data_IF_360324001646
#
_entry.id   IF_360324001646
#
_cell.length_a   1.000
_cell.length_b   1.000
_cell.length_c   1.000
_cell.angle_alpha   90.00
_cell.angle_beta   90.00
_cell.angle_gamma   90.00
#
_symmetry.space_group_name_H-M   'P 1'
#
loop_
_entity.id
_entity.type
_entity.pdbx_description
1 polymer ?
#
# COMPACT_ATOMS: atom_id res chain seq x y z
N UNK A 1 -45.59 -20.04 -33.24
CA UNK A 1 -43.80 -19.34 -33.15
C UNK A 1 -44.38 -19.21 -31.44
N UNK A 2 -43.59 -20.40 -30.35
CA UNK A 2 -44.01 -20.07 -29.45
C UNK A 2 -43.00 -19.59 -28.43
N UNK A 3 -43.06 -18.30 -27.46
CA UNK A 3 -41.83 -17.82 -27.00
C UNK A 3 -42.21 -18.07 -25.42
N UNK A 4 -42.24 -18.96 -25.44
CA UNK A 4 -42.21 -19.89 -23.49
C UNK A 4 -40.94 -19.33 -23.32
N UNK A 5 -40.98 -17.76 -22.44
CA UNK A 5 -40.02 -17.70 -21.44
C UNK A 5 -40.22 -18.06 -19.94
N UNK A 6 -39.19 -18.89 -19.54
CA UNK A 6 -39.27 -19.94 -18.27
C UNK A 6 -39.60 -18.34 -17.45
N UNK A 7 -39.95 -18.32 -16.51
CA UNK A 7 -40.20 -17.52 -15.45
C UNK A 7 -38.79 -17.69 -14.37
N UNK A 8 -37.84 -16.63 -13.69
CA UNK A 8 -36.15 -16.38 -13.67
C UNK A 8 -36.66 -17.77 -12.39
N UNK A 9 -37.25 -17.26 -11.92
CA UNK A 9 -37.75 -18.16 -10.14
C UNK A 9 -37.48 -19.72 -10.53
N UNK A 10 -37.63 -19.75 -11.98
CA UNK A 10 -37.95 -21.40 -11.74
C UNK A 10 -36.53 -21.86 -12.07
N UNK A 11 -35.71 -20.59 -13.12
CA UNK A 11 -34.25 -20.74 -13.13
C UNK A 11 -32.98 -20.54 -11.84
N UNK A 12 -33.50 -19.85 -11.04
CA UNK A 12 -32.87 -19.51 -10.10
C UNK A 12 -33.00 -21.06 -8.97
N UNK A 13 -33.95 -21.83 -9.15
CA UNK A 13 -34.65 -23.12 -8.02
C UNK A 13 -34.03 -23.96 -8.84
N UNK A 14 -33.63 -24.38 -10.04
CA UNK A 14 -33.02 -25.16 -10.92
C UNK A 14 -31.44 -25.19 -10.67
N UNK A 15 -31.16 -23.93 -10.96
CA UNK A 15 -29.72 -23.54 -10.70
C UNK A 15 -29.31 -23.82 -9.25
N UNK A 16 -29.63 -23.62 -8.31
CA UNK A 16 -29.71 -23.80 -6.63
C UNK A 16 -29.65 -25.16 -6.70
N UNK A 17 -30.68 -26.04 -6.74
CA UNK A 17 -30.47 -27.46 -7.24
C UNK A 17 -29.31 -27.85 -7.51
N UNK A 18 -28.67 -27.46 -8.42
CA UNK A 18 -27.72 -28.28 -9.42
C UNK A 18 -26.49 -28.07 -9.29
N UNK A 19 -26.30 -26.70 -8.61
CA UNK A 19 -25.25 -26.28 -7.15
C UNK A 19 -25.15 -27.23 -6.23
N UNK A 20 -25.55 -27.58 -5.61
CA UNK A 20 -25.92 -28.91 -4.64
C UNK A 20 -25.55 -30.08 -5.26
N UNK A 21 -26.34 -30.38 -6.03
CA UNK A 21 -26.36 -31.99 -6.90
C UNK A 21 -24.44 -32.17 -7.21
N UNK A 22 -23.94 -31.24 -7.64
CA UNK A 22 -22.62 -31.20 -8.05
C UNK A 22 -21.60 -30.27 -6.45
N UNK A 23 -22.35 -30.42 -5.99
CA UNK A 23 -20.67 -29.53 -4.65
C UNK A 23 -19.76 -29.69 -4.97
N UNK A 24 -19.03 -30.74 -5.48
CA UNK A 24 -17.65 -31.34 -5.43
C UNK A 24 -16.73 -30.24 -6.82
N UNK A 25 -17.36 -30.09 -8.03
CA UNK A 25 -16.76 -29.10 -8.69
C UNK A 25 -17.43 -27.71 -8.59
N UNK A 26 -18.41 -27.52 -8.07
CA UNK A 26 -18.70 -25.67 -7.40
C UNK A 26 -17.89 -25.87 -6.73
N UNK A 27 -17.95 -26.39 -5.65
CA UNK A 27 -16.75 -25.56 -4.24
C UNK A 27 -15.40 -25.37 -4.77
N UNK A 28 -14.40 -26.63 -5.79
CA UNK A 28 -13.39 -26.13 -6.57
C UNK A 28 -13.32 -24.70 -7.50
N UNK A 29 -14.67 -24.37 -8.05
CA UNK A 29 -15.13 -22.98 -8.76
C UNK A 29 -15.19 -21.83 -7.91
N UNK A 30 -15.83 -22.26 -6.83
CA UNK A 30 -15.93 -21.04 -5.46
C UNK A 30 -14.30 -20.70 -5.34
N UNK A 31 -13.82 -21.96 -4.99
CA UNK A 31 -12.26 -21.33 -3.85
C UNK A 31 -11.48 -20.46 -4.89
N UNK A 32 -11.52 -21.51 -6.18
CA UNK A 32 -10.52 -20.47 -7.05
C UNK A 32 -11.04 -19.14 -7.20
N UNK A 33 -12.34 -18.45 -7.24
CA UNK A 33 -13.06 -17.39 -7.50
C UNK A 33 -12.42 -16.63 -6.05
N UNK A 34 -12.66 -17.52 -4.71
CA UNK A 34 -12.46 -16.67 -3.37
C UNK A 34 -10.90 -16.18 -3.53
N UNK A 35 -10.13 -17.06 -3.80
CA UNK A 35 -8.39 -16.96 -3.43
C UNK A 35 -7.96 -15.84 -4.26
N UNK A 36 -8.91 -15.81 -5.75
CA UNK A 36 -8.24 -14.81 -6.68
C UNK A 36 -9.02 -13.29 -6.10
N UNK A 37 -10.13 -12.98 -5.66
CA UNK A 37 -10.66 -12.05 -5.32
C UNK A 37 -10.01 -11.49 -3.82
N UNK A 38 -9.86 -12.60 -2.99
CA UNK A 38 -8.91 -12.26 -2.14
C UNK A 38 -7.54 -11.62 -2.31
N UNK A 39 -6.79 -12.01 -2.88
CA UNK A 39 -5.30 -11.88 -3.23
C UNK A 39 -5.05 -10.57 -4.20
N UNK A 40 -6.33 -9.83 -4.94
CA UNK A 40 -6.90 -8.53 -5.09
C UNK A 40 -6.91 -7.73 -4.05
N UNK A 41 -7.82 -8.31 -3.80
CA UNK A 41 -8.27 -7.39 -2.22
C UNK A 41 -6.90 -7.10 -1.10
N UNK A 42 -6.41 -8.09 -0.79
CA UNK A 42 -4.99 -7.97 -0.09
C UNK A 42 -4.22 -7.21 -0.72
N UNK A 43 -3.75 -7.69 -1.71
CA UNK A 43 -2.81 -6.89 -2.44
C UNK A 43 -3.18 -4.68 -2.23
N UNK A 44 -3.94 -5.32 -2.69
CA UNK A 44 -4.31 -3.45 -3.04
C UNK A 44 -4.69 -3.01 -1.65
N UNK A 45 -4.52 -3.43 -0.65
CA UNK A 45 -4.79 -3.15 1.58
C UNK A 45 -3.19 -2.98 1.64
N UNK A 46 -2.37 -3.99 1.23
CA UNK A 46 -1.19 -3.79 1.20
C UNK A 46 -0.61 -3.09 0.94
N UNK A 47 -0.58 -2.62 -0.41
CA UNK A 47 -0.10 -1.76 -1.41
C UNK A 47 -0.41 -0.05 -0.73
N UNK A 48 -1.48 -0.11 -0.47
CA UNK A 48 -1.87 1.45 0.78
C UNK A 48 -1.36 1.42 1.61
N UNK A 49 -1.28 0.51 2.24
CA UNK A 49 -0.64 0.80 3.44
C UNK A 49 0.85 0.91 3.56
N UNK A 50 1.65 0.28 2.56
CA UNK A 50 3.10 0.75 2.52
C UNK A 50 3.17 2.03 1.92
N UNK A 51 2.19 2.28 1.12
CA UNK A 51 2.50 3.80 0.64
C UNK A 51 2.23 5.20 1.69
N UNK A 52 1.41 4.91 2.70
CA UNK A 52 0.75 5.46 3.66
C UNK A 52 2.04 5.40 4.66
N UNK A 53 2.61 4.31 4.93
CA UNK A 53 3.86 4.15 5.64
C UNK A 53 4.88 5.10 5.01
N UNK A 54 5.34 4.74 3.80
CA UNK A 54 6.10 5.22 3.23
C UNK A 54 6.18 7.14 3.18
N UNK A 55 5.27 7.35 3.29
CA UNK A 55 4.51 8.96 3.71
C UNK A 55 4.91 9.32 4.69
N UNK A 56 4.14 8.84 5.98
CA UNK A 56 4.39 9.16 7.42
C UNK A 56 6.09 9.20 7.49
N UNK A 57 6.86 8.18 7.76
CA UNK A 57 8.31 7.63 7.40
C UNK A 57 9.17 9.03 6.88
N UNK A 58 8.88 9.23 5.27
CA UNK A 58 9.59 10.36 4.77
C UNK A 58 8.79 11.55 5.89
N UNK A 59 7.91 11.73 6.29
CA UNK A 59 7.72 13.42 6.66
C UNK A 59 8.30 13.16 8.21
N UNK A 60 8.16 12.23 8.90
CA UNK A 60 9.05 11.91 10.04
C UNK A 60 10.55 12.25 9.95
N UNK A 61 11.06 11.16 9.04
CA UNK A 61 12.29 10.78 9.12
C UNK A 61 13.11 11.80 7.71
N UNK A 62 12.09 12.71 7.55
CA UNK A 62 13.33 13.51 6.49
C UNK A 62 13.84 14.86 8.23
N UNK A 63 15.07 14.82 7.97
CA UNK A 63 15.70 15.96 8.58
C UNK A 63 15.20 16.99 8.05
N UNK A 64 14.94 18.31 8.62
CA UNK A 64 14.18 19.21 8.16
C UNK A 64 14.49 19.83 6.90
N UNK A 65 13.40 20.49 6.47
CA UNK A 65 13.22 21.21 4.71
C UNK A 65 14.79 21.48 4.18
N UNK A 66 15.44 21.99 4.71
CA UNK A 66 17.17 21.96 4.51
C UNK A 66 17.92 21.30 5.71
N UNK A 67 19.00 20.55 4.78
CA UNK A 67 20.29 19.96 5.68
C UNK A 67 21.70 20.60 4.55
N UNK A 68 22.04 20.73 6.02
CA UNK A 68 23.74 20.45 5.75
C UNK A 68 24.67 19.77 5.90
N UNK A 69 25.21 19.17 4.68
CA UNK A 69 26.04 18.25 4.56
C UNK A 69 27.47 19.05 3.87
N UNK A 70 28.33 18.17 4.24
CA UNK A 70 29.60 17.51 3.64
C UNK A 70 29.85 17.77 2.29
N UNK A 71 30.30 18.63 1.19
CA UNK A 71 30.24 17.59 -0.06
C UNK A 71 30.22 16.44 -0.45
N UNK A 72 31.37 15.79 0.42
CA UNK A 72 31.99 14.03 0.08
C UNK A 72 30.46 13.04 0.91
N UNK A 73 30.33 13.77 1.67
CA UNK A 73 29.07 13.13 2.83
C UNK A 73 28.32 12.22 2.43
N UNK A 74 27.64 12.51 1.11
CA UNK A 74 26.03 11.74 0.41
C UNK A 74 27.20 10.35 -0.42
N UNK A 75 28.38 10.52 -0.58
CA UNK A 75 29.27 9.72 -1.64
C UNK A 75 30.21 8.18 -0.92
N UNK A 76 30.73 9.20 0.35
CA UNK A 76 31.33 8.22 1.60
C UNK A 76 30.84 9.15 2.86
N UNK A 77 30.11 8.39 3.28
CA UNK A 77 29.63 8.71 5.16
C UNK A 77 30.63 8.59 6.35
N UNK A 78 31.43 8.65 6.05
CA UNK A 78 33.05 8.69 6.85
C UNK A 78 32.70 9.66 7.95
N UNK A 79 34.03 9.51 9.24
CA UNK A 79 33.86 10.51 10.16
C UNK A 79 35.11 11.40 9.08
N UNK A 80 35.61 10.98 8.40
CA UNK A 80 36.71 12.30 7.79
C UNK A 80 35.81 12.93 7.26
N UNK A 81 34.59 12.59 6.54
CA UNK A 81 33.70 14.00 5.80
C UNK A 81 32.69 14.38 6.76
N UNK A 82 32.76 14.75 8.06
CA UNK A 82 32.01 14.88 9.16
C UNK A 82 31.93 17.00 8.56
N UNK A 83 31.50 17.49 9.31
CA UNK A 83 31.14 19.02 9.58
C UNK A 83 31.73 19.07 10.66
N UNK A 84 32.75 20.28 10.89
CA UNK A 84 33.24 20.73 12.27
C UNK A 84 32.60 21.60 13.45
N UNK A 85 32.57 21.03 14.31
CA UNK A 85 31.49 21.80 14.82
C UNK A 85 30.93 23.24 14.50
N UNK A 86 29.74 23.33 14.50
CA UNK A 86 29.48 24.66 14.52
C UNK A 86 29.78 25.97 15.12
N UNK A 87 29.94 27.03 14.83
CA UNK A 87 30.59 28.23 15.68
C UNK A 87 29.17 28.71 16.40
N UNK A 88 29.48 29.28 17.30
CA UNK A 88 28.18 29.80 18.29
C UNK A 88 27.48 31.07 17.74
N UNK A 89 27.73 31.56 16.11
CA UNK A 89 26.84 32.62 15.41
C UNK A 89 25.83 31.64 14.90
N UNK A 90 26.57 30.25 14.11
CA UNK A 90 25.98 29.56 13.68
C UNK A 90 24.37 29.14 14.09
N UNK A 91 24.71 28.80 15.30
CA UNK A 91 23.66 28.18 16.46
C UNK A 91 23.08 29.19 17.02
N UNK A 92 23.04 30.48 16.74
CA UNK A 92 22.24 31.14 17.62
C UNK A 92 21.51 31.45 15.85
N UNK A 93 21.82 31.84 15.03
CA UNK A 93 21.14 32.16 13.84
C UNK A 93 20.08 31.19 13.82
N UNK A 94 20.38 29.85 13.77
CA UNK A 94 19.76 28.71 13.33
C UNK A 94 18.61 28.31 14.20
N UNK A 95 18.65 29.04 15.69
CA UNK A 95 17.85 29.02 16.95
C UNK A 95 16.76 30.38 17.21
N UNK A 96 16.96 31.66 16.15
CA UNK A 96 16.52 32.51 15.98
C UNK A 96 15.09 32.22 15.41
N UNK A 97 13.70 32.49 15.53
CA UNK A 97 12.37 32.18 15.37
C UNK A 97 11.79 33.36 14.16
N UNK A 98 13.14 33.86 13.13
CA UNK A 98 13.16 35.11 12.40
C UNK A 98 12.06 34.62 11.30
N UNK A 99 11.75 33.38 11.24
CA UNK A 99 10.67 33.24 10.01
C UNK A 99 9.47 32.03 10.59
#
# INVERSE_FOLDING_TARGET
MMKNRLPINVIFTLAWRNLWRNHRRTLIMLSAITVGVWAMIFMTALMRGMVDDMLLNGIRNLPGEVQIHHPQYRDDPSINNSIATPDNKLLKALQSPEV
#
